data_IF_958765257349
#
_entry.id   IF_958765257349
#
_cell.length_a   1.000
_cell.length_b   1.000
_cell.length_c   1.000
_cell.angle_alpha   90.00
_cell.angle_beta   90.00
_cell.angle_gamma   90.00
#
_symmetry.space_group_name_H-M   'P 1'
#
loop_
_entity.id
_entity.type
_entity.pdbx_description
1 polymer ?
#
# COMPACT_ATOMS: atom_id res chain seq x y z
N UNK A 1 20.88 -10.96 101.27
CA UNK A 1 21.02 -12.19 100.09
C UNK A 1 20.01 -12.69 99.21
N UNK A 2 19.85 -12.87 98.10
CA UNK A 2 20.11 -11.51 96.66
C UNK A 2 19.38 -10.96 96.04
N UNK A 3 19.71 -10.04 95.26
CA UNK A 3 19.40 -9.08 94.72
C UNK A 3 19.08 -9.66 93.11
N UNK A 4 18.44 -9.10 92.64
CA UNK A 4 18.48 -8.90 91.21
C UNK A 4 16.59 -8.49 90.62
N UNK A 5 16.74 -7.93 89.26
CA UNK A 5 17.21 -6.34 88.51
C UNK A 5 16.06 -6.44 87.70
N UNK A 6 15.80 -5.17 87.44
CA UNK A 6 14.98 -4.87 86.38
C UNK A 6 15.71 -4.68 84.93
N UNK A 7 15.23 -5.65 84.48
CA UNK A 7 15.66 -5.31 82.67
C UNK A 7 14.16 -4.93 81.69
N UNK A 8 14.59 -3.58 81.53
CA UNK A 8 13.87 -2.64 80.84
C UNK A 8 13.32 -3.50 79.14
N UNK A 9 12.26 -2.84 78.59
CA UNK A 9 12.51 -3.60 77.20
C UNK A 9 12.60 -2.45 76.24
N UNK A 10 13.84 -2.42 75.39
CA UNK A 10 13.99 -1.68 74.50
C UNK A 10 13.61 -2.17 73.20
N UNK A 11 11.95 -1.18 72.77
CA UNK A 11 11.69 -1.44 72.08
C UNK A 11 12.64 -1.11 70.81
N UNK A 12 13.01 -1.60 69.79
CA UNK A 12 13.79 -1.27 68.29
C UNK A 12 12.55 -0.25 67.63
N UNK A 13 12.79 1.19 67.54
CA UNK A 13 11.82 1.74 66.93
C UNK A 13 12.53 1.62 65.29
N UNK A 14 11.93 0.70 65.21
CA UNK A 14 11.81 0.04 63.12
C UNK A 14 10.93 1.00 62.52
N UNK A 15 11.66 2.54 61.79
CA UNK A 15 11.40 3.35 61.05
C UNK A 15 10.49 2.87 59.80
N UNK A 16 9.86 4.02 59.09
CA UNK A 16 8.96 3.65 58.12
C UNK A 16 9.35 2.87 56.66
N UNK A 17 9.33 1.58 56.38
CA UNK A 17 9.02 1.27 55.55
C UNK A 17 9.62 2.16 54.08
N UNK A 18 10.65 2.17 53.93
CA UNK A 18 11.11 2.34 52.91
C UNK A 18 10.06 1.98 51.41
N UNK A 19 9.56 2.59 50.70
CA UNK A 19 8.75 2.80 49.59
C UNK A 19 9.69 1.98 48.53
N UNK A 20 9.75 1.00 47.54
CA UNK A 20 10.64 0.90 46.77
C UNK A 20 10.17 1.71 45.79
N UNK A 21 11.83 2.33 44.77
CA UNK A 21 11.33 3.37 43.90
C UNK A 21 10.72 2.77 43.06
N UNK A 22 9.30 4.02 42.88
CA UNK A 22 8.76 3.85 41.67
C UNK A 22 9.92 3.14 40.29
N UNK A 23 9.94 2.22 39.77
CA UNK A 23 10.47 1.97 38.71
C UNK A 23 9.77 2.34 37.24
N UNK A 24 10.26 3.97 37.27
CA UNK A 24 10.27 4.75 36.09
C UNK A 24 10.73 3.76 34.57
N UNK A 25 10.28 2.49 34.36
CA UNK A 25 10.84 1.79 33.22
C UNK A 25 11.24 3.05 31.88
N UNK A 26 12.21 3.78 31.38
CA UNK A 26 12.07 4.56 30.19
C UNK A 26 11.02 3.91 29.10
N UNK A 27 10.34 4.35 28.91
CA UNK A 27 9.46 3.77 27.60
C UNK A 27 10.71 3.43 26.30
N UNK A 28 11.00 2.03 26.02
CA UNK A 28 11.64 1.65 25.14
C UNK A 28 11.10 2.27 23.90
N UNK A 29 11.52 3.05 23.36
CA UNK A 29 11.07 3.38 21.87
C UNK A 29 11.57 1.71 20.85
N UNK A 30 9.85 1.98 20.65
CA UNK A 30 10.15 0.45 19.64
C UNK A 30 9.70 0.40 18.30
N UNK A 31 10.62 0.32 17.73
CA UNK A 31 10.71 1.00 15.95
C UNK A 31 9.36 -0.22 15.87
N UNK A 32 8.98 -1.73 15.85
CA UNK A 32 7.64 -1.93 15.14
C UNK A 32 6.88 -1.31 15.87
N UNK A 33 6.51 -1.15 17.21
CA UNK A 33 5.64 -0.71 17.62
C UNK A 33 4.67 0.87 16.98
N UNK A 34 5.92 1.46 16.62
CA UNK A 34 6.64 2.64 15.21
C UNK A 34 5.59 2.77 14.24
N UNK A 35 5.95 1.62 13.38
CA UNK A 35 6.15 1.31 12.20
C UNK A 35 4.48 0.74 11.74
N UNK A 36 4.01 0.01 13.03
CA UNK A 36 2.27 -0.23 12.68
C UNK A 36 1.67 0.83 13.09
N UNK A 37 2.26 1.55 13.60
CA UNK A 37 1.13 2.86 13.81
C UNK A 37 1.55 3.72 12.51
N UNK A 38 2.72 4.31 12.06
CA UNK A 38 2.75 4.60 10.53
C UNK A 38 1.36 3.91 9.63
N UNK A 39 1.93 2.53 9.90
CA UNK A 39 0.98 1.85 8.73
C UNK A 39 -0.57 2.09 8.60
N UNK A 40 -1.26 2.05 9.97
CA UNK A 40 -2.48 2.22 9.96
C UNK A 40 -2.96 3.71 9.86
N UNK A 41 -2.25 4.46 10.30
CA UNK A 41 -2.25 6.10 9.80
C UNK A 41 -2.46 6.63 8.44
N UNK A 42 -1.47 5.80 7.86
CA UNK A 42 -1.52 5.46 6.22
C UNK A 42 -2.32 5.25 5.37
N UNK A 43 -3.10 3.42 6.41
CA UNK A 43 -4.12 2.90 5.68
C UNK A 43 -5.45 3.69 6.02
N UNK A 44 -5.50 4.50 7.05
CA UNK A 44 -6.49 5.77 7.64
C UNK A 44 -6.31 6.50 6.13
N UNK A 45 -5.71 6.96 6.28
CA UNK A 45 -5.42 8.21 5.21
C UNK A 45 -6.13 7.58 4.03
N UNK A 46 -5.43 6.48 3.41
CA UNK A 46 -5.59 6.12 2.00
C UNK A 46 -7.40 5.83 2.07
N UNK A 47 -7.68 4.95 3.17
CA UNK A 47 -9.33 4.63 3.06
C UNK A 47 -10.02 6.11 2.53
N UNK A 48 -9.98 7.03 3.52
CA UNK A 48 -10.41 8.34 2.82
C UNK A 48 -10.28 8.76 1.73
N UNK A 49 -9.06 8.38 0.92
CA UNK A 49 -9.16 8.71 -0.53
C UNK A 49 -10.12 8.25 -1.40
N UNK A 50 -10.70 8.76 -1.81
CA UNK A 50 -11.66 8.49 -3.41
C UNK A 50 -11.01 8.35 -4.22
N UNK A 51 -10.52 9.17 -4.91
CA UNK A 51 -9.58 9.19 -6.31
C UNK A 51 -8.37 9.56 -6.07
N UNK A 52 -7.31 9.30 -6.93
CA UNK A 52 -6.38 10.01 -7.23
C UNK A 52 -5.44 10.08 -8.62
N UNK A 53 -4.56 10.90 -8.92
CA UNK A 53 -4.29 10.79 -10.16
C UNK A 53 -2.61 10.86 -9.71
N UNK A 54 -1.93 9.99 -10.85
CA UNK A 54 -0.44 9.93 -10.29
C UNK A 54 0.26 9.80 -11.69
N UNK A 55 1.47 9.89 -11.66
CA UNK A 55 2.62 9.13 -13.06
C UNK A 55 3.02 8.09 -12.43
N UNK A 56 2.71 6.99 -12.86
CA UNK A 56 3.44 5.97 -12.42
C UNK A 56 4.41 5.41 -13.27
N UNK A 57 5.61 5.24 -13.23
CA UNK A 57 6.86 4.48 -13.86
C UNK A 57 7.20 3.13 -13.80
N UNK A 58 6.54 2.23 -14.33
CA UNK A 58 6.79 0.47 -14.50
C UNK A 58 7.51 0.11 -15.18
N UNK A 59 8.12 -0.86 -14.96
CA UNK A 59 8.93 -1.72 -15.76
C UNK A 59 8.58 -3.91 -15.29
N UNK A 60 7.74 -4.65 -16.40
CA UNK A 60 7.73 -5.55 -15.97
C UNK A 60 8.67 -6.74 -16.69
N UNK A 61 8.80 -7.70 -15.73
CA UNK A 61 9.15 -8.88 -16.22
C UNK A 61 7.89 -9.56 -17.22
N UNK A 62 7.90 -10.15 -18.46
CA UNK A 62 6.42 -10.87 -19.02
C UNK A 62 7.19 -12.15 -19.44
N UNK A 63 6.44 -13.18 -19.29
CA UNK A 63 6.80 -14.54 -20.10
C UNK A 63 8.31 -14.67 -19.74
N UNK A 64 9.36 -14.71 -18.57
CA UNK A 64 10.79 -14.45 -18.91
C UNK A 64 11.17 -13.25 -19.76
N UNK A 65 10.43 -12.77 -20.00
CA UNK A 65 11.43 -11.23 -21.00
C UNK A 65 10.80 -9.82 -20.40
N UNK A 66 12.13 -8.77 -20.14
CA UNK A 66 12.11 -7.95 -19.68
C UNK A 66 11.25 -6.87 -20.92
N UNK A 67 10.24 -6.46 -20.45
CA UNK A 67 9.77 -5.43 -21.03
C UNK A 67 10.52 -3.97 -20.58
N UNK A 68 10.30 -2.81 -22.03
CA UNK A 68 10.85 -1.92 -21.71
C UNK A 68 9.92 -1.18 -21.11
N UNK A 69 10.51 -0.06 -20.05
CA UNK A 69 10.15 0.57 -19.28
C UNK A 69 8.90 1.37 -19.38
N UNK A 70 8.15 1.84 -19.06
CA UNK A 70 7.54 2.53 -19.44
C UNK A 70 6.28 3.72 -18.45
N UNK A 71 5.92 5.26 -18.94
CA UNK A 71 5.83 5.99 -17.96
C UNK A 71 4.60 6.62 -18.26
N UNK A 72 3.41 6.29 -17.18
CA UNK A 72 2.18 6.37 -17.49
C UNK A 72 1.31 7.76 -16.50
N UNK A 73 0.45 8.46 -17.02
CA UNK A 73 -0.25 9.07 -16.40
C UNK A 73 -1.63 7.81 -15.65
N UNK A 74 -1.91 7.57 -15.13
CA UNK A 74 -2.84 7.06 -14.25
C UNK A 74 -3.47 7.75 -13.25
N UNK A 75 -4.97 7.39 -13.73
CA UNK A 75 -6.38 7.96 -12.64
C UNK A 75 -6.79 6.72 -12.44
N UNK A 76 -7.40 7.35 -10.87
CA UNK A 76 -7.82 5.89 -10.23
C UNK A 76 -8.88 6.29 -8.95
N UNK A 77 -10.11 5.93 -9.39
CA UNK A 77 -11.37 6.15 -8.62
C UNK A 77 -11.74 4.73 -7.81
N UNK A 78 -12.26 4.90 -6.50
CA UNK A 78 -12.51 3.56 -5.96
C UNK A 78 -14.22 3.29 -6.22
N UNK A 79 -15.02 4.19 -6.14
CA UNK A 79 -16.38 4.01 -6.84
C UNK A 79 -17.09 4.79 -7.49
N UNK A 80 -17.80 4.29 -9.07
CA UNK A 80 -17.23 3.10 -9.00
C UNK A 80 -15.95 2.88 -9.36
N UNK A 81 -15.39 1.36 -9.44
CA UNK A 81 -14.32 0.78 -9.32
C UNK A 81 -13.32 1.72 -10.94
N UNK A 82 -12.85 2.59 -11.13
CA UNK A 82 -12.25 3.01 -12.37
C UNK A 82 -11.17 3.28 -12.62
N UNK A 83 -10.27 3.24 -13.87
CA UNK A 83 -8.73 3.14 -14.44
C UNK A 83 -8.85 3.80 -15.40
N UNK A 84 -7.94 4.96 -15.37
CA UNK A 84 -7.82 5.26 -16.94
C UNK A 84 -6.02 5.23 -16.84
N UNK A 85 -5.71 5.04 -18.02
CA UNK A 85 -4.18 4.99 -18.37
C UNK A 85 -3.67 5.61 -19.42
N UNK A 86 -2.65 6.71 -19.79
CA UNK A 86 -2.25 7.33 -20.73
C UNK A 86 -0.97 6.87 -20.66
N UNK A 87 -0.35 6.23 -21.22
CA UNK A 87 0.92 6.23 -21.70
C UNK A 87 1.58 7.71 -22.31
N UNK A 88 2.62 7.59 -21.82
CA UNK A 88 3.78 9.21 -21.90
C UNK A 88 4.97 8.71 -22.76
N UNK A 89 5.46 7.52 -21.87
CA UNK A 89 6.64 6.95 -22.84
C UNK A 89 6.70 6.86 -24.44
N UNK A 90 7.96 6.79 -24.97
CA UNK A 90 7.61 6.17 -26.51
C UNK A 90 7.52 4.85 -26.86
N UNK A 91 7.17 4.36 -25.66
CA UNK A 91 6.82 2.55 -25.64
C UNK A 91 5.37 3.13 -25.47
N UNK A 92 4.53 2.54 -26.13
CA UNK A 92 2.80 3.34 -26.18
C UNK A 92 2.56 4.17 -26.26
N UNK A 93 3.35 5.30 -26.80
CA UNK A 93 3.29 6.53 -27.40
C UNK A 93 1.80 6.20 -27.77
N UNK A 94 0.29 7.00 -27.87
CA UNK A 94 -0.50 7.55 -27.91
C UNK A 94 -1.59 6.05 -27.45
N UNK A 95 -1.07 5.59 -26.91
CA UNK A 95 -2.00 4.56 -25.99
C UNK A 95 -3.04 5.32 -24.89
N UNK A 96 -4.18 4.91 -24.94
CA UNK A 96 -5.12 4.81 -23.83
C UNK A 96 -5.74 3.75 -23.40
N UNK A 97 -6.04 3.74 -21.86
CA UNK A 97 -7.01 2.72 -21.56
C UNK A 97 -7.88 3.56 -20.52
N UNK A 98 -9.07 2.73 -20.73
CA UNK A 98 -10.43 3.29 -19.57
C UNK A 98 -11.13 2.17 -19.32
N UNK A 99 -10.99 2.00 -18.00
CA UNK A 99 -11.59 0.18 -17.33
C UNK A 99 -13.06 1.39 -16.37
N UNK A 100 -14.36 1.16 -16.57
CA UNK A 100 -15.47 1.05 -15.30
C UNK A 100 -15.94 0.36 -15.00
N UNK A 101 -15.90 -0.39 -13.89
CA UNK A 101 -16.59 -1.98 -13.24
C UNK A 101 -17.94 -1.62 -13.01
N UNK A 102 -18.82 -2.60 -13.56
CA UNK A 102 -20.11 -2.37 -13.93
C UNK A 102 -20.50 -1.78 -15.25
N UNK A 103 -19.94 -1.23 -16.16
CA UNK A 103 -20.22 -0.49 -17.00
C UNK A 103 -19.80 -1.09 -18.39
N UNK A 104 -20.11 -0.61 -19.76
CA UNK A 104 -19.24 -1.08 -20.84
C UNK A 104 -19.15 -2.39 -21.06
N UNK A 105 -20.57 -3.49 -20.34
CA UNK A 105 -19.86 -5.11 -20.78
C UNK A 105 -18.87 -5.33 -19.72
N UNK A 106 -18.13 -4.89 -18.47
CA UNK A 106 -17.32 -4.83 -18.20
C UNK A 106 -15.94 -4.97 -18.73
N UNK A 107 -15.84 -4.03 -20.01
CA UNK A 107 -14.84 -4.53 -20.84
C UNK A 107 -13.67 -2.61 -20.93
N UNK A 108 -12.16 -3.02 -21.10
CA UNK A 108 -11.17 -2.58 -20.99
C UNK A 108 -11.48 -1.75 -22.35
N UNK A 109 -12.13 -0.59 -22.75
CA UNK A 109 -11.82 0.26 -23.55
C UNK A 109 -10.08 0.77 -24.05
N UNK A 110 -9.68 0.93 -25.01
CA UNK A 110 -8.50 0.64 -25.36
C UNK A 110 -8.21 1.94 -26.66
N UNK A 111 -7.20 2.80 -27.02
CA UNK A 111 -6.70 3.11 -27.79
C UNK A 111 -5.38 2.70 -27.60
N UNK A 112 -5.39 1.94 -29.10
CA UNK A 112 -4.45 1.69 -29.67
C UNK A 112 -2.87 2.03 -29.78
N UNK A 113 -1.76 1.60 -29.38
CA UNK A 113 -0.68 2.42 -29.83
C UNK A 113 -0.16 1.38 -31.19
N UNK A 114 0.63 2.41 -32.00
CA UNK A 114 1.36 1.50 -33.13
C UNK A 114 2.18 0.62 -32.69
N UNK A 115 1.56 -0.71 -33.58
CA UNK A 115 2.75 -2.58 -33.09
C UNK A 115 2.12 -2.87 -31.81
N UNK A 116 0.81 -2.18 -31.46
CA UNK A 116 0.40 -3.20 -30.59
C UNK A 116 -0.73 -4.83 -31.25
N UNK A 117 -0.78 -4.59 -32.11
CA UNK A 117 -1.55 -5.36 -33.40
C UNK A 117 -0.71 -5.73 -34.23
N UNK A 118 -0.72 -6.80 -35.05
CA UNK A 118 -0.21 -7.35 -36.11
C UNK A 118 -1.54 -6.45 -37.05
N UNK A 119 -0.71 -5.65 -38.31
CA UNK A 119 -1.34 -5.23 -39.34
C UNK A 119 -2.26 -4.25 -38.80
N UNK A 120 -2.53 -3.43 -37.62
CA UNK A 120 -3.44 -2.49 -37.07
C UNK A 120 -2.10 -1.37 -37.09
N UNK A 121 -3.02 -0.04 -37.95
CA UNK A 121 -2.48 0.99 -36.96
C UNK A 121 -2.90 1.93 -35.85
N UNK A 122 -1.77 2.45 -35.48
CA UNK A 122 -2.34 3.23 -34.10
C UNK A 122 -3.42 4.09 -34.11
N UNK A 123 -4.43 4.22 -33.11
CA UNK A 123 -5.15 4.95 -33.09
C UNK A 123 -6.34 4.47 -33.38
N UNK A 124 -6.45 3.14 -33.20
CA UNK A 124 -8.10 2.22 -33.37
C UNK A 124 -8.63 2.32 -32.15
N UNK A 125 -9.67 1.96 -31.74
CA UNK A 125 -10.11 1.72 -30.67
C UNK A 125 -10.89 0.38 -30.71
N UNK A 126 -10.42 -0.20 -29.19
CA UNK A 126 -10.94 -1.71 -29.06
C UNK A 126 -11.21 -2.27 -27.98
N UNK A 127 -12.71 -2.97 -27.43
CA UNK A 127 -12.86 -3.55 -26.39
C UNK A 127 -12.68 -4.76 -25.88
N UNK A 128 -11.80 -4.78 -24.81
CA UNK A 128 -11.28 -6.14 -24.29
C UNK A 128 -11.44 -6.45 -23.07
N UNK A 129 -11.84 -7.76 -22.89
CA UNK A 129 -12.48 -8.59 -21.67
C UNK A 129 -10.96 -8.42 -20.88
N UNK A 130 -10.93 -8.08 -19.84
CA UNK A 130 -10.35 -7.91 -18.84
C UNK A 130 -9.02 -8.94 -18.48
N UNK A 131 -9.49 -10.37 -18.70
CA UNK A 131 -9.43 -11.60 -18.19
C UNK A 131 -8.53 -12.24 -20.12
N UNK A 132 -8.93 -11.78 -21.25
CA UNK A 132 -8.50 -12.19 -22.49
C UNK A 132 -7.19 -12.35 -22.53
N UNK A 133 -6.79 -13.92 -23.00
CA UNK A 133 -5.26 -14.01 -23.91
C UNK A 133 -4.67 -12.78 -23.90
N UNK A 134 -5.03 -12.07 -24.56
CA UNK A 134 -4.15 -10.59 -25.43
C UNK A 134 -3.64 -9.89 -24.25
N UNK A 135 -4.63 -9.49 -23.44
CA UNK A 135 -4.43 -8.69 -22.23
C UNK A 135 -3.43 -9.11 -21.49
N UNK A 136 -3.86 -10.55 -21.07
CA UNK A 136 -2.80 -11.04 -20.55
C UNK A 136 -1.42 -11.43 -20.75
N UNK A 137 -1.28 -11.49 -22.09
CA UNK A 137 0.37 -11.44 -22.52
C UNK A 137 1.07 -10.43 -22.69
N UNK A 138 0.00 -9.40 -22.66
CA UNK A 138 1.24 -7.86 -22.10
C UNK A 138 1.47 -7.51 -20.78
N UNK A 139 0.66 -8.35 -19.77
CA UNK A 139 0.83 -7.25 -18.16
C UNK A 139 0.45 -8.70 -17.35
N UNK A 140 1.60 -8.53 -16.27
CA UNK A 140 1.60 -9.81 -15.44
C UNK A 140 -0.01 -9.29 -14.22
N UNK A 141 -0.21 -8.18 -14.52
CA UNK A 141 -1.09 -7.08 -13.78
C UNK A 141 -2.55 -7.27 -13.99
N UNK A 142 -3.42 -7.68 -13.70
CA UNK A 142 -5.11 -7.46 -14.13
C UNK A 142 -5.52 -6.00 -13.49
N UNK A 143 -6.17 -5.54 -14.49
CA UNK A 143 -6.85 -4.17 -14.22
C UNK A 143 -7.60 -3.95 -13.12
N UNK A 144 -8.23 -4.96 -12.31
CA UNK A 144 -8.63 -5.73 -10.83
C UNK A 144 -7.61 -4.81 -9.94
N UNK A 145 -6.20 -5.07 -10.12
CA UNK A 145 -4.91 -4.81 -9.08
C UNK A 145 -4.85 -3.39 -9.11
N UNK A 146 -5.34 -2.20 -9.83
CA UNK A 146 -5.10 -1.17 -9.99
C UNK A 146 -5.32 -0.29 -8.73
N UNK A 147 -4.55 0.10 -7.91
CA UNK A 147 -4.92 0.85 -7.21
C UNK A 147 -3.01 0.78 -6.30
N UNK A 148 -2.80 1.22 -5.19
CA UNK A 148 -2.38 1.91 -4.57
C UNK A 148 -2.84 0.93 -3.28
#
# INVERSE_FOLDING_TARGET
>A
MPATSTGGNHQEDAGPPLAPPASSRPEVDNPQAKLRQLYREAADNYAAVDSYIVRLRRRELVNGRDKPEETLLAKFRKQPFSVYFKWLSKEGAGRELIFVKGHYDDKMHMLLAAGDMPLVSGGKRMALAPDSMLVRSSSRHSIYEAGI
#
